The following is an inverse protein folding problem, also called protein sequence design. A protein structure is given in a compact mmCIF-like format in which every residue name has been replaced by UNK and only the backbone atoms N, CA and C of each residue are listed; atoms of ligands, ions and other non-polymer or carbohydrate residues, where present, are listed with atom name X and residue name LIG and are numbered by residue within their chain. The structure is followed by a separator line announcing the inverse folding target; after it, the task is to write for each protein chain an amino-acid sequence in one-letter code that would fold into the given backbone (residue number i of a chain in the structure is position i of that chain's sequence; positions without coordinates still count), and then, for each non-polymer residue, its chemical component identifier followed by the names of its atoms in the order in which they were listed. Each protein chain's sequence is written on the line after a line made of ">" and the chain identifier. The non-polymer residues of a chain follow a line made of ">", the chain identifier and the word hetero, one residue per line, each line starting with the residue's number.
data_IF_452011939017
#
_entry.id   IF_452011939017
#
_cell.length_a   1.000
_cell.length_b   1.000
_cell.length_c   1.000
_cell.angle_alpha   90.00
_cell.angle_beta   90.00
_cell.angle_gamma   90.00
#
_symmetry.space_group_name_H-M   'P 1'
#
loop_
_entity.id
_entity.type
_entity.pdbx_description
1 polymer ?
#
# COMPACT_ATOMS: atom_id res chain seq x y z
N UNK A 1 25.42 36.27 -15.51
CA UNK A 1 24.79 35.10 -14.88
C UNK A 1 25.17 33.48 -15.53
N UNK A 2 25.94 32.67 -14.73
CA UNK A 2 25.96 31.41 -15.53
C UNK A 2 25.01 30.47 -15.78
N UNK A 3 25.54 29.32 -16.52
CA UNK A 3 24.26 29.01 -16.95
C UNK A 3 23.10 28.00 -15.73
N UNK A 4 24.16 27.97 -14.27
CA UNK A 4 23.29 27.40 -13.62
C UNK A 4 22.76 27.60 -12.72
N UNK A 5 23.31 29.42 -12.70
CA UNK A 5 22.22 30.52 -12.14
C UNK A 5 20.90 30.82 -12.57
N UNK A 6 20.78 30.58 -14.20
CA UNK A 6 19.97 30.75 -15.43
C UNK A 6 18.58 29.59 -14.82
N UNK A 7 19.31 28.56 -14.33
CA UNK A 7 18.25 27.30 -14.04
C UNK A 7 17.92 27.23 -12.98
N UNK A 8 18.47 27.63 -11.46
CA UNK A 8 18.46 28.29 -10.17
C UNK A 8 17.24 28.81 -10.45
N UNK A 9 17.17 30.14 -11.22
CA UNK A 9 15.85 30.82 -10.99
C UNK A 9 14.68 30.67 -12.04
N UNK A 10 14.84 29.68 -12.52
CA UNK A 10 13.62 29.11 -13.04
C UNK A 10 12.54 28.44 -12.31
N UNK A 11 11.27 29.01 -12.19
CA UNK A 11 9.66 28.52 -11.53
C UNK A 11 10.22 26.75 -11.72
N UNK A 12 10.44 25.86 -10.82
CA UNK A 12 10.14 24.51 -10.83
C UNK A 12 9.39 24.10 -9.88
N UNK A 13 7.85 23.91 -10.23
CA UNK A 13 6.85 23.16 -9.55
C UNK A 13 6.93 21.81 -9.00
N UNK A 14 7.41 21.01 -9.88
CA UNK A 14 7.25 20.25 -8.53
C UNK A 14 8.94 20.37 -7.65
N UNK A 15 10.31 21.09 -7.52
CA UNK A 15 11.14 21.28 -6.64
C UNK A 15 10.31 21.97 -5.46
N UNK A 16 9.56 22.62 -5.63
CA UNK A 16 8.73 23.58 -4.89
C UNK A 16 7.76 22.66 -4.10
N UNK A 17 6.95 21.75 -5.05
CA UNK A 17 6.22 20.84 -4.26
C UNK A 17 7.18 19.89 -2.99
N UNK A 18 8.45 19.61 -3.21
CA UNK A 18 8.97 18.44 -2.54
C UNK A 18 9.45 19.63 -1.64
N UNK A 19 9.99 20.86 -1.32
CA UNK A 19 10.70 21.36 -0.92
C UNK A 19 9.31 21.55 0.49
N UNK A 20 8.18 21.53 0.18
CA UNK A 20 6.96 21.86 0.91
C UNK A 20 6.84 20.46 1.79
N UNK A 21 6.71 19.65 0.75
CA UNK A 21 6.77 18.20 1.45
C UNK A 21 7.80 17.82 2.89
N UNK A 22 8.82 18.01 2.40
CA UNK A 22 9.88 18.44 3.37
C UNK A 22 9.97 19.02 4.68
N UNK A 23 9.01 20.59 4.63
CA UNK A 23 8.78 21.16 5.32
C UNK A 23 7.45 20.93 6.35
N UNK A 24 6.94 19.68 5.67
CA UNK A 24 5.31 19.74 6.82
C UNK A 24 5.78 17.78 7.31
N UNK A 25 7.34 17.44 7.07
CA UNK A 25 7.57 16.10 7.70
C UNK A 25 8.03 15.03 7.05
N UNK A 26 8.24 15.05 5.66
CA UNK A 26 8.56 14.25 4.86
C UNK A 26 7.06 13.58 4.35
N UNK A 27 7.48 12.96 3.14
CA UNK A 27 7.14 11.60 2.51
C UNK A 27 6.23 10.23 3.87
N UNK A 28 5.20 10.05 3.46
CA UNK A 28 4.96 8.85 4.88
C UNK A 28 4.46 7.63 3.24
N UNK A 29 4.89 6.64 3.44
CA UNK A 29 4.96 5.32 3.00
C UNK A 29 3.80 4.42 3.31
N UNK A 30 2.67 4.88 2.86
CA UNK A 30 1.00 4.26 3.51
C UNK A 30 0.95 3.15 3.24
N UNK A 31 2.05 2.55 2.20
CA UNK A 31 1.61 0.92 2.07
C UNK A 31 2.94 0.37 1.29
N UNK A 32 3.61 -0.99 1.41
CA UNK A 32 4.96 -1.24 1.55
C UNK A 32 5.24 -2.89 1.29
N UNK A 33 6.08 -3.49 1.16
CA UNK A 33 6.21 -5.05 1.49
C UNK A 33 8.05 -4.73 1.99
N UNK A 34 8.41 -4.85 3.11
CA UNK A 34 9.56 -4.02 3.27
C UNK A 34 10.72 -5.23 3.69
N UNK A 35 9.86 -6.66 3.88
CA UNK A 35 10.21 -7.73 4.17
C UNK A 35 10.56 -8.45 3.36
N UNK A 36 10.17 -8.47 1.96
CA UNK A 36 10.36 -9.20 0.70
C UNK A 36 11.44 -8.25 -0.09
N UNK A 37 12.02 -6.92 0.34
CA UNK A 37 12.71 -5.99 -0.46
C UNK A 37 13.84 -6.39 -0.77
N UNK A 38 14.71 -5.73 -2.23
CA UNK A 38 15.68 -6.08 -2.76
C UNK A 38 16.24 -7.86 -2.90
N UNK A 39 15.12 -8.78 -2.36
CA UNK A 39 14.72 -10.21 -3.41
C UNK A 39 14.99 -10.49 -4.78
N UNK A 40 14.75 -10.10 -5.59
CA UNK A 40 15.18 -9.79 -7.25
C UNK A 40 16.45 -10.34 -7.15
N UNK A 41 16.81 -11.40 -7.82
CA UNK A 41 18.01 -11.73 -8.76
C UNK A 41 17.76 -12.23 -10.24
N UNK A 42 18.74 -12.02 -10.96
CA UNK A 42 18.83 -12.03 -12.04
C UNK A 42 18.20 -13.36 -12.92
N UNK A 43 18.02 -14.48 -12.12
CA UNK A 43 17.28 -15.40 -12.70
C UNK A 43 15.47 -15.19 -12.20
N UNK A 44 15.38 -14.48 -11.63
CA UNK A 44 14.05 -14.48 -11.57
C UNK A 44 13.19 -12.80 -12.26
N UNK A 45 14.83 -11.94 -12.84
CA UNK A 45 13.92 -11.17 -13.77
C UNK A 45 13.08 -11.83 -14.91
N UNK A 46 13.67 -12.94 -15.33
CA UNK A 46 12.76 -13.94 -16.64
C UNK A 46 10.92 -13.80 -16.61
N UNK A 47 10.87 -13.97 -14.94
CA UNK A 47 9.59 -14.09 -14.19
C UNK A 47 8.65 -13.02 -13.95
N UNK A 48 9.24 -11.80 -14.27
CA UNK A 48 8.77 -10.25 -13.75
C UNK A 48 7.78 -9.91 -14.81
N UNK A 49 7.50 -11.34 -15.94
CA UNK A 49 6.43 -10.69 -16.58
C UNK A 49 5.41 -11.38 -16.47
N UNK A 50 5.22 -12.65 -15.67
CA UNK A 50 4.39 -13.58 -15.12
C UNK A 50 2.94 -12.96 -14.38
N UNK A 51 1.71 -13.47 -14.81
CA UNK A 51 0.60 -12.96 -14.10
C UNK A 51 1.04 -12.78 -12.45
N UNK A 52 0.36 -11.98 -11.96
CA UNK A 52 0.36 -11.91 -10.44
C UNK A 52 0.52 -13.32 -9.65
N UNK A 53 -0.27 -13.85 -9.65
CA UNK A 53 -0.47 -15.08 -9.52
C UNK A 53 0.60 -16.21 -9.32
N UNK A 54 0.87 -15.72 -10.12
CA UNK A 54 2.00 -17.22 -10.46
C UNK A 54 3.45 -16.89 -10.08
N UNK A 55 3.45 -15.10 -9.67
CA UNK A 55 4.58 -14.53 -8.72
C UNK A 55 4.42 -15.00 -7.11
N UNK A 56 3.21 -15.08 -6.96
CA UNK A 56 3.33 -15.29 -5.19
C UNK A 56 4.53 -16.74 -4.83
N UNK A 57 3.92 -17.69 -6.00
CA UNK A 57 5.22 -18.93 -5.50
C UNK A 57 6.43 -18.36 -5.90
N UNK A 58 7.04 -17.58 -6.53
CA UNK A 58 8.64 -17.10 -6.58
C UNK A 58 8.90 -16.83 -5.03
N UNK A 59 7.52 -15.75 -4.01
CA UNK A 59 7.75 -15.32 -3.07
C UNK A 59 8.14 -16.19 -1.93
N UNK A 60 7.78 -17.52 -1.91
CA UNK A 60 7.24 -18.56 -1.43
C UNK A 60 9.59 -19.71 -1.31
N UNK A 61 9.36 -19.13 -2.16
CA UNK A 61 10.80 -20.01 -2.29
C UNK A 61 12.07 -18.96 -1.58
N UNK A 62 11.79 -17.66 -1.43
CA UNK A 62 12.27 -17.22 -0.21
C UNK A 62 12.30 -17.31 1.08
N UNK A 63 10.74 -17.28 1.02
CA UNK A 63 10.26 -17.52 2.85
C UNK A 63 11.23 -18.74 3.21
N UNK A 64 10.96 -19.87 2.37
CA UNK A 64 11.57 -21.28 2.63
C UNK A 64 12.67 -20.97 3.47
N UNK A 65 13.74 -19.96 2.81
CA UNK A 65 14.97 -19.93 2.94
C UNK A 65 15.52 -18.76 3.98
N UNK A 66 15.17 -17.95 3.90
CA UNK A 66 14.74 -16.76 4.81
C UNK A 66 14.77 -17.30 6.67
N UNK A 67 16.13 -16.65 7.08
CA UNK A 67 16.32 -16.16 8.45
C UNK A 67 15.72 -15.25 9.40
N UNK A 68 15.02 -14.77 10.60
CA UNK A 68 14.78 -13.58 10.73
C UNK A 68 16.16 -12.75 10.19
N UNK A 69 17.15 -13.12 10.15
CA UNK A 69 18.28 -11.68 10.01
C UNK A 69 18.25 -11.61 8.81
N UNK A 70 17.71 -12.45 7.40
CA UNK A 70 17.60 -12.38 6.11
C UNK A 70 16.36 -10.97 6.22
N UNK A 71 15.07 -11.31 6.66
CA UNK A 71 13.99 -10.63 6.40
C UNK A 71 14.29 -8.77 7.57
N UNK A 72 15.26 -9.06 8.45
CA UNK A 72 15.41 -8.11 9.62
C UNK A 72 16.53 -6.72 8.17
N UNK A 73 17.66 -7.70 8.11
CA UNK A 73 18.67 -6.63 6.66
C UNK A 73 17.74 -6.00 5.57
N UNK A 74 16.71 -6.80 4.68
CA UNK A 74 15.32 -6.15 3.74
C UNK A 74 15.10 -5.40 4.27
N UNK A 75 14.38 -5.29 5.73
CA UNK A 75 13.79 -3.92 5.71
C UNK A 75 14.43 -2.67 6.47
N UNK A 76 15.74 -3.01 7.12
CA UNK A 76 16.55 -2.18 7.52
C UNK A 76 16.75 -1.61 5.91
N UNK A 77 17.39 -1.83 5.10
CA UNK A 77 17.80 -1.54 4.07
C UNK A 77 17.10 -1.01 3.24
N UNK A 78 15.60 -1.10 3.17
CA UNK A 78 14.52 -0.45 2.54
C UNK A 78 13.94 0.71 3.47
N UNK A 79 14.32 1.00 4.87
CA UNK A 79 13.87 1.70 5.78
C UNK A 79 15.26 2.99 5.35
N UNK A 80 16.68 2.67 5.27
CA UNK A 80 17.44 3.38 5.18
C UNK A 80 17.12 4.24 4.01
N UNK A 81 16.65 3.80 2.72
CA UNK A 81 16.34 4.30 1.57
C UNK A 81 15.47 5.08 1.76
N UNK A 82 14.00 4.65 2.55
CA UNK A 82 13.67 5.41 2.76
C UNK A 82 13.27 6.76 3.38
N UNK A 83 14.32 6.75 4.63
CA UNK A 83 15.16 8.17 5.35
C UNK A 83 16.00 8.71 4.11
N UNK A 84 16.81 8.05 3.47
CA UNK A 84 17.38 8.74 2.24
C UNK A 84 16.84 9.57 1.05
N UNK A 85 15.31 9.17 0.85
CA UNK A 85 14.74 9.14 -0.03
C UNK A 85 13.59 10.50 0.70
N UNK A 86 13.99 11.00 1.68
CA UNK A 86 13.23 11.91 2.64
C UNK A 86 11.52 11.47 2.62
N UNK A 87 11.37 10.07 3.14
CA UNK A 87 10.33 9.38 3.50
C UNK A 87 10.45 9.33 5.20
N UNK A 88 9.48 9.66 6.14
CA UNK A 88 9.64 9.96 7.49
C UNK A 88 8.46 8.43 7.85
N UNK A 89 8.11 8.24 7.37
CA UNK A 89 7.08 7.08 8.62
C UNK A 89 6.66 6.19 7.12
N UNK A 90 6.42 4.75 7.53
CA UNK A 90 5.74 3.82 6.81
C UNK A 90 4.83 2.79 7.10
N UNK A 91 4.06 2.25 6.36
CA UNK A 91 2.93 1.01 7.07
C UNK A 91 3.92 -0.44 5.75
N UNK A 92 4.37 -1.51 6.59
CA UNK A 92 4.79 -2.22 6.02
C UNK A 92 4.43 -3.46 6.40
N UNK A 93 3.74 -3.67 4.99
CA UNK A 93 2.89 -5.43 5.34
C UNK A 93 4.08 -6.57 5.36
N UNK A 94 3.92 -7.63 6.18
CA UNK A 94 4.95 -8.56 6.65
C UNK A 94 4.50 -9.57 6.70
N UNK A 95 4.53 -10.85 5.77
CA UNK A 95 4.06 -12.33 6.14
C UNK A 95 4.17 -12.95 6.85
N UNK A 96 3.00 -13.39 7.19
CA UNK A 96 2.78 -14.34 8.04
C UNK A 96 1.68 -15.59 8.12
N UNK A 97 2.46 -16.55 7.54
CA UNK A 97 1.85 -17.63 6.89
C UNK A 97 2.63 -19.05 7.23
N UNK A 98 2.63 -20.37 6.96
CA UNK A 98 2.76 -21.69 7.38
C UNK A 98 4.26 -21.56 6.47
N UNK A 99 4.85 -20.53 5.95
CA UNK A 99 5.93 -21.15 5.00
C UNK A 99 7.14 -20.06 6.03
N UNK A 100 7.08 -18.87 6.59
CA UNK A 100 7.44 -17.91 6.92
C UNK A 100 7.66 -18.15 8.77
N UNK A 101 6.18 -18.64 8.97
CA UNK A 101 5.33 -18.62 10.44
C UNK A 101 5.96 -17.25 10.77
N UNK A 102 7.19 -17.07 11.88
CA UNK A 102 6.84 -16.09 12.76
C UNK A 102 8.23 -15.25 12.45
N UNK A 103 9.04 -15.86 11.47
CA UNK A 103 10.42 -15.08 10.96
C UNK A 103 10.47 -13.49 10.36
N UNK A 104 9.41 -13.20 9.63
CA UNK A 104 8.85 -11.73 8.80
C UNK A 104 8.94 -11.14 10.42
N UNK A 105 7.92 -11.25 10.73
CA UNK A 105 7.23 -10.32 11.86
C UNK A 105 8.47 -10.04 13.18
N UNK A 106 8.59 -11.17 13.74
CA UNK A 106 9.99 -10.75 14.21
C UNK A 106 11.20 -9.61 14.04
N UNK A 107 11.11 -9.90 12.04
CA UNK A 107 11.95 -9.38 11.94
C UNK A 107 11.48 -7.91 11.94
N UNK A 108 10.60 -7.62 11.45
CA UNK A 108 10.24 -6.56 11.47
C UNK A 108 9.47 -5.94 12.80
N UNK A 109 9.57 -6.19 13.73
CA UNK A 109 9.61 -6.13 15.25
C UNK A 109 11.05 -5.42 15.77
N UNK A 110 12.15 -6.27 15.28
CA UNK A 110 13.30 -5.83 15.87
C UNK A 110 13.37 -4.33 15.23
N UNK A 111 13.31 -4.67 13.92
CA UNK A 111 13.11 -3.24 13.00
C UNK A 111 12.59 -1.90 13.35
N UNK A 112 11.07 -2.34 14.18
CA UNK A 112 10.73 -1.16 14.50
C UNK A 112 11.20 -0.64 15.86
N UNK A 113 11.77 -1.43 16.83
CA UNK A 113 12.28 -1.10 17.76
C UNK A 113 13.85 -0.32 17.45
N UNK A 114 14.50 -1.08 16.43
CA UNK A 114 15.41 -0.34 16.22
C UNK A 114 15.74 1.00 15.66
N UNK A 115 14.79 1.31 14.96
CA UNK A 115 14.84 2.85 14.09
C UNK A 115 13.75 3.38 15.29
N UNK A 116 12.61 3.14 16.12
CA UNK A 116 11.74 3.99 16.86
C UNK A 116 11.36 5.23 16.07
N UNK A 117 11.45 6.14 16.84
CA UNK A 117 11.47 7.63 16.52
C UNK A 117 11.86 8.05 15.15
N UNK A 118 12.97 7.63 15.11
CA UNK A 118 13.85 8.32 14.06
C UNK A 118 12.79 7.82 12.56
N UNK A 119 12.12 6.68 12.10
CA UNK A 119 11.36 5.70 11.30
C UNK A 119 10.14 5.18 12.15
N UNK A 120 9.21 6.11 12.38
CA UNK A 120 8.07 5.31 12.63
C UNK A 120 7.46 4.30 11.95
N UNK A 121 7.56 2.79 12.10
CA UNK A 121 7.37 1.81 11.41
C UNK A 121 6.03 0.86 11.78
N UNK A 122 5.15 1.48 10.94
CA UNK A 122 3.71 0.52 11.25
C UNK A 122 3.87 -0.94 10.35
N UNK A 123 3.20 -2.15 11.33
CA UNK A 123 3.09 -2.92 10.85
C UNK A 123 1.62 -3.43 10.64
N UNK A 124 1.67 -4.03 9.16
CA UNK A 124 0.15 -4.40 8.70
C UNK A 124 0.93 -6.03 8.79
N UNK A 125 -0.09 -7.21 8.61
CA UNK A 125 0.20 -8.93 8.78
C UNK A 125 -0.51 -8.86 7.06
N UNK A 126 0.49 -9.53 6.69
CA UNK A 126 0.24 -10.11 5.22
C UNK A 126 -0.49 -11.38 5.34
N UNK A 127 -1.39 -11.61 4.29
CA UNK A 127 -2.59 -12.59 4.30
C UNK A 127 -2.12 -13.41 3.11
N UNK A 128 -0.88 -13.89 2.58
CA UNK A 128 -0.63 -14.66 1.50
C UNK A 128 -1.32 -15.64 1.37
N UNK A 129 -1.44 -16.57 2.04
CA UNK A 129 -2.08 -18.50 2.67
C UNK A 129 -3.60 -18.13 3.12
N UNK A 130 -4.36 -16.78 2.60
CA UNK A 130 -5.55 -16.50 3.24
C UNK A 130 -5.56 -16.27 4.78
N UNK A 131 -7.20 -16.59 5.32
CA UNK A 131 -7.04 -16.45 6.85
C UNK A 131 -8.76 -17.13 6.97
N UNK A 132 -9.08 -18.21 5.93
CA UNK A 132 -9.97 -18.89 6.40
C UNK A 132 -9.33 -20.70 6.54
N UNK A 133 -8.10 -20.87 6.43
CA UNK A 133 -7.91 -22.12 6.75
C UNK A 133 -7.23 -22.03 7.73
N UNK A 134 -7.01 -23.22 9.02
CA UNK A 134 -7.09 -23.34 10.07
C UNK A 134 -5.68 -22.96 10.74
N UNK A 135 -4.71 -23.29 9.98
CA UNK A 135 -3.51 -22.84 10.06
C UNK A 135 -2.81 -21.68 9.61
N UNK A 136 -3.21 -20.79 8.50
CA UNK A 136 -3.21 -19.38 8.34
C UNK A 136 -3.65 -19.07 9.56
N UNK A 137 -5.30 -19.07 9.50
CA UNK A 137 -5.56 -18.13 10.77
C UNK A 137 -5.13 -18.81 12.12
N UNK A 138 -4.49 -19.27 12.69
CA UNK A 138 -4.11 -19.63 13.88
C UNK A 138 -2.96 -19.21 14.12
N UNK A 139 -1.92 -18.83 12.81
CA UNK A 139 -0.36 -18.17 12.76
C UNK A 139 -1.20 -16.73 13.19
N UNK A 140 -2.10 -16.03 12.10
CA UNK A 140 -1.88 -14.78 12.91
C UNK A 140 -2.86 -14.37 13.92
N UNK A 141 -3.73 -14.98 14.81
CA UNK A 141 -4.13 -15.03 15.95
C UNK A 141 -3.13 -15.02 17.13
N UNK A 142 -2.17 -16.28 16.50
CA UNK A 142 -1.03 -16.08 17.61
C UNK A 142 -0.34 -14.80 17.69
N UNK A 143 0.15 -14.25 16.96
CA UNK A 143 0.89 -12.74 16.60
C UNK A 143 0.29 -11.89 16.44
N UNK A 144 -1.29 -11.73 17.23
CA UNK A 144 -2.26 -10.65 16.96
C UNK A 144 -1.72 -9.29 18.00
N UNK A 145 -1.06 -9.38 18.58
CA UNK A 145 -0.07 -8.65 19.53
C UNK A 145 0.89 -7.73 18.63
N UNK A 146 1.05 -8.42 17.55
CA UNK A 146 2.95 -8.54 17.16
C UNK A 146 2.83 -7.09 15.62
N UNK A 147 1.60 -7.20 15.62
CA UNK A 147 1.16 -6.02 14.21
C UNK A 147 -0.05 -5.22 14.43
N UNK A 148 -0.23 -3.65 13.97
CA UNK A 148 -0.86 -2.30 14.57
C UNK A 148 -1.79 -2.62 13.21
N UNK A 149 -1.76 -3.05 12.49
CA UNK A 149 -2.91 -3.11 10.87
C UNK A 149 -3.34 -4.78 11.02
N UNK A 150 -4.26 -4.67 10.47
CA UNK A 150 -5.44 -5.95 10.15
C UNK A 150 -5.26 -5.99 8.71
N UNK A 151 -3.92 -6.91 8.04
CA UNK A 151 -3.71 -6.64 6.26
C UNK A 151 -5.01 -8.16 5.60
N UNK A 152 -5.23 -7.40 4.85
CA UNK A 152 -6.23 -8.60 4.25
C UNK A 152 -5.65 -8.90 2.22
N UNK A 153 -6.46 -9.66 2.03
CA UNK A 153 -5.81 -10.32 0.55
C UNK A 153 -6.58 -11.66 0.08
N UNK A 154 -8.10 -10.97 -0.39
CA UNK A 154 -8.94 -11.60 -0.36
C UNK A 154 -9.38 -12.91 -1.27
N UNK A 155 -8.67 -12.37 -2.56
CA UNK A 155 -8.23 -13.16 -3.27
C UNK A 155 -7.40 -14.54 -2.98
N UNK A 156 -7.12 -14.84 -2.36
CA UNK A 156 -6.36 -15.70 -1.56
C UNK A 156 -7.14 -16.68 -0.95
N UNK A 157 -8.31 -16.62 -0.53
CA UNK A 157 -9.65 -16.94 -0.04
C UNK A 157 -10.45 -17.06 -0.91
N UNK A 158 -10.15 -17.73 -2.70
CA UNK A 158 -10.69 -17.71 -3.81
C UNK A 158 -12.18 -18.23 -4.08
N UNK A 159 -13.26 -17.64 -4.18
CA UNK A 159 -14.65 -17.57 -3.83
C UNK A 159 -15.25 -17.66 -2.63
N UNK A 160 -14.56 -17.25 -1.50
CA UNK A 160 -14.65 -16.93 -0.39
C UNK A 160 -14.00 -15.26 0.12
N UNK A 161 -14.30 -14.57 -0.85
CA UNK A 161 -13.72 -13.41 -0.61
C UNK A 161 -14.59 -12.53 0.59
N UNK A 162 -15.82 -12.67 0.69
CA UNK A 162 -17.01 -12.22 1.28
C UNK A 162 -16.32 -12.70 2.89
N UNK A 163 -16.62 -13.72 3.20
CA UNK A 163 -16.03 -14.62 4.08
C UNK A 163 -14.46 -13.92 4.67
N UNK A 164 -13.62 -14.02 3.57
CA UNK A 164 -12.23 -13.66 4.45
C UNK A 164 -12.22 -11.68 4.67
N UNK A 165 -13.15 -11.02 4.26
CA UNK A 165 -13.15 -10.01 4.65
C UNK A 165 -14.10 -9.69 5.96
N UNK A 166 -14.87 -10.38 6.32
CA UNK A 166 -15.84 -10.64 7.29
C UNK A 166 -14.68 -11.56 8.75
N UNK A 167 -13.73 -12.14 8.00
CA UNK A 167 -13.15 -12.72 9.36
C UNK A 167 -12.57 -11.62 9.44
N UNK A 168 -11.70 -10.64 9.19
CA UNK A 168 -10.99 -9.44 9.35
C UNK A 168 -11.30 -8.32 9.78
N UNK A 169 -13.53 -8.12 9.86
CA UNK A 169 -13.36 -7.32 10.07
C UNK A 169 -14.16 -8.05 11.66
N UNK A 170 -14.03 -9.18 11.80
CA UNK A 170 -14.39 -9.84 13.25
C UNK A 170 -13.24 -9.43 14.37
N UNK A 171 -11.62 -9.76 13.93
CA UNK A 171 -10.99 -9.27 14.03
C UNK A 171 -10.64 -8.07 14.73
N UNK A 172 -10.99 -6.97 13.56
CA UNK A 172 -11.26 -5.71 14.24
C UNK A 172 -11.79 -5.16 15.17
N UNK A 173 -12.77 -5.61 15.58
CA UNK A 173 -14.32 -5.66 16.56
C UNK A 173 -13.43 -6.04 18.14
N UNK A 174 -12.60 -7.04 17.71
CA UNK A 174 -12.54 -7.91 19.06
C UNK A 174 -10.42 -7.09 19.25
N UNK A 175 -10.35 -6.48 18.30
CA UNK A 175 -9.09 -6.00 18.62
C UNK A 175 -8.89 -4.27 18.86
N UNK A 176 -9.59 -3.74 18.16
CA UNK A 176 -9.89 -2.54 17.88
C UNK A 176 -8.95 -1.95 16.32
N UNK A 177 -8.03 -2.65 16.15
CA UNK A 177 -7.35 -2.02 15.28
C UNK A 177 -7.66 -1.96 13.90
N UNK A 178 -7.21 -1.20 13.09
CA UNK A 178 -7.56 -0.83 11.70
C UNK A 178 -7.21 -2.09 10.89
N UNK A 179 -7.92 -1.50 9.79
CA UNK A 179 -7.78 -2.53 8.31
C UNK A 179 -7.25 -2.00 7.11
N UNK A 180 -6.20 -2.90 6.37
CA UNK A 180 -6.09 -2.62 5.07
C UNK A 180 -6.53 -3.92 4.36
N UNK A 181 -6.98 -3.54 3.28
CA UNK A 181 -7.01 -5.37 2.60
C UNK A 181 -6.66 -4.55 0.66
N UNK A 182 -6.16 -5.13 0.30
CA UNK A 182 -6.03 -5.52 -1.09
C UNK A 182 -6.66 -5.66 -1.92
N UNK A 183 -7.49 -4.85 -2.76
CA UNK A 183 -8.71 -5.23 -3.70
C UNK A 183 -8.47 -4.42 -4.66
N UNK A 184 -9.23 -4.90 -5.93
CA UNK A 184 -9.24 -5.05 -7.06
C UNK A 184 -7.72 -4.62 -7.98
N UNK A 185 -7.15 -5.86 -8.11
CA UNK A 185 -5.43 -5.67 -8.13
C UNK A 185 -5.56 -5.49 -9.86
N UNK A 186 -6.19 -6.33 -10.64
CA UNK A 186 -6.20 -7.25 -11.95
C UNK A 186 -6.61 -6.33 -13.06
N UNK A 187 -7.00 -5.09 -13.30
CA UNK A 187 -7.54 -4.14 -14.24
C UNK A 187 -8.65 -4.84 -14.53
N UNK A 188 -9.63 -5.21 -14.04
CA UNK A 188 -10.65 -5.75 -15.20
C UNK A 188 -12.09 -5.86 -14.33
N UNK A 189 -13.03 -5.40 -15.04
CA UNK A 189 -14.58 -5.42 -14.57
C UNK A 189 -15.19 -6.33 -13.88
N UNK A 190 -14.91 -7.36 -13.79
CA UNK A 190 -14.95 -8.69 -12.99
C UNK A 190 -14.73 -8.37 -11.87
N UNK A 191 -13.62 -8.22 -11.28
CA UNK A 191 -13.11 -7.72 -9.95
C UNK A 191 -14.83 -6.52 -9.33
N UNK A 192 -14.92 -6.71 -7.83
CA UNK A 192 -15.86 -6.03 -7.40
C UNK A 192 -15.61 -5.98 -5.74
N UNK A 193 -14.63 -5.93 -5.63
CA UNK A 193 -14.15 -5.97 -3.89
C UNK A 193 -14.18 -5.05 -3.06
N UNK A 194 -13.66 -3.71 -3.92
CA UNK A 194 -14.27 -2.19 -3.43
C UNK A 194 -15.15 -2.24 -2.68
N UNK A 195 -16.28 -2.37 -3.43
CA UNK A 195 -17.70 -2.46 -3.51
C UNK A 195 -17.79 -3.27 -1.96
N UNK A 196 -17.59 -4.83 -2.23
CA UNK A 196 -17.93 -5.70 -1.20
C UNK A 196 -17.38 -5.28 0.06
N UNK A 197 -15.71 -4.65 0.16
CA UNK A 197 -15.52 -4.20 1.38
C UNK A 197 -15.93 -2.93 2.00
N UNK A 198 -16.19 -1.70 1.00
CA UNK A 198 -17.50 -0.62 1.59
C UNK A 198 -18.45 -1.44 2.64
N UNK A 199 -19.14 -2.04 1.75
CA UNK A 199 -20.67 -2.44 2.48
C UNK A 199 -20.48 -3.65 3.47
N UNK A 200 -19.04 -4.13 3.82
CA UNK A 200 -18.73 -4.71 4.78
C UNK A 200 -18.53 -3.74 6.05
N UNK A 201 -17.72 -3.21 5.89
CA UNK A 201 -17.19 -1.62 6.72
C UNK A 201 -18.59 -1.43 7.23
N UNK A 202 -19.88 -0.97 6.64
CA UNK A 202 -20.86 -0.58 7.44
C UNK A 202 -21.84 -1.48 7.78
N UNK A 203 -21.72 -2.93 7.20
CA UNK A 203 -22.37 -3.84 7.98
C UNK A 203 -21.77 -4.51 9.41
N UNK A 204 -20.04 -4.22 9.12
CA UNK A 204 -19.49 -4.15 10.36
C UNK A 204 -19.11 -3.44 11.66
N UNK A 205 -19.93 -1.86 11.56
CA UNK A 205 -19.99 -0.75 11.73
C UNK A 205 -18.67 -0.15 12.00
N UNK A 206 -17.62 -0.62 11.13
CA UNK A 206 -16.16 -0.36 10.95
C UNK A 206 -16.14 1.47 10.49
N UNK A 207 -16.76 2.03 9.83
CA UNK A 207 -16.76 3.36 9.32
C UNK A 207 -15.37 4.02 10.11
N UNK A 208 -14.55 4.39 9.01
CA UNK A 208 -13.31 5.78 9.35
C UNK A 208 -12.01 4.54 9.88
N UNK A 209 -12.24 3.33 9.94
CA UNK A 209 -11.62 2.34 10.62
C UNK A 209 -10.86 1.19 9.25
N UNK A 210 -11.61 1.19 7.57
CA UNK A 210 -10.99 0.31 6.95
C UNK A 210 -10.40 1.02 5.32
N UNK A 211 -9.27 0.96 5.02
CA UNK A 211 -8.29 0.86 4.14
C UNK A 211 -8.80 0.40 3.07
N UNK A 212 -9.29 0.42 1.43
CA UNK A 212 -8.69 0.34 0.64
C UNK A 212 -7.38 0.31 -0.26
N UNK A 213 -6.69 -0.63 -0.68
CA UNK A 213 -5.51 -0.57 -1.21
C UNK A 213 -5.49 -1.03 -2.12
N UNK A 214 -5.37 -0.19 -3.58
CA UNK A 214 -5.08 0.01 -5.58
C UNK A 214 -6.34 0.02 -5.64
N UNK A 215 -7.47 -0.68 -5.40
CA UNK A 215 -8.88 -0.50 -6.11
C UNK A 215 -8.43 -0.14 -7.74
N UNK A 216 -7.54 -0.53 -8.04
CA UNK A 216 -7.36 -0.52 -9.99
C UNK A 216 -8.46 -0.53 -10.63
N UNK A 217 -9.06 -1.49 -10.27
CA UNK A 217 -10.12 -2.28 -11.12
C UNK A 217 -11.29 -1.55 -11.34
N UNK A 218 -11.57 -0.34 -10.36
CA UNK A 218 -12.58 0.54 -10.32
C UNK A 218 -12.45 1.56 -12.22
N UNK A 219 -11.47 1.65 -12.55
CA UNK A 219 -11.01 2.34 -13.64
C UNK A 219 -11.58 1.66 -14.43
N UNK A 220 -11.61 0.29 -14.50
CA UNK A 220 -12.25 -0.81 -15.59
C UNK A 220 -13.50 -0.63 -15.58
N UNK A 221 -14.45 -0.27 -14.61
CA UNK A 221 -16.02 -0.08 -14.89
C UNK A 221 -16.50 1.11 -15.41
N UNK A 222 -17.45 0.77 -16.01
CA UNK A 222 -18.38 2.22 -16.42
C UNK A 222 -18.59 3.30 -15.59
N UNK A 223 -18.78 4.57 -15.74
CA UNK A 223 -18.31 5.42 -14.55
C UNK A 223 -19.89 5.17 -13.65
N UNK A 224 -21.33 4.98 -14.29
CA UNK A 224 -22.36 4.57 -13.55
C UNK A 224 -22.15 3.83 -12.59
N UNK A 225 -21.28 2.99 -12.64
CA UNK A 225 -20.85 1.52 -11.46
C UNK A 225 -20.13 2.36 -10.63
N UNK A 226 -19.10 2.98 -10.80
CA UNK A 226 -18.18 4.15 -10.21
C UNK A 226 -18.47 5.08 -9.03
N UNK A 227 -19.98 5.81 -9.69
CA UNK A 227 -20.47 6.44 -9.26
C UNK A 227 -21.76 5.62 -8.30
N UNK A 228 -21.92 4.79 -8.09
CA UNK A 228 -22.48 4.24 -7.08
C UNK A 228 -21.82 3.52 -5.79
N UNK A 229 -20.49 3.05 -6.45
CA UNK A 229 -19.17 2.27 -5.45
C UNK A 229 -19.17 4.10 -4.82
N UNK A 230 -18.27 4.64 -5.27
CA UNK A 230 -18.44 6.00 -4.47
C UNK A 230 -19.11 6.52 -3.62
N UNK A 231 -20.17 6.24 -3.47
CA UNK A 231 -21.33 6.88 -2.37
C UNK A 231 -20.97 5.55 -1.20
N UNK A 232 -21.00 4.13 -1.84
CA UNK A 232 -20.96 3.05 -0.61
C UNK A 232 -19.76 3.73 -0.03
N UNK A 233 -18.43 4.15 -0.64
CA UNK A 233 -17.67 4.15 0.15
C UNK A 233 -17.42 5.47 1.08
N UNK A 234 -18.34 6.39 0.73
CA UNK A 234 -18.59 7.83 1.36
C UNK A 234 -19.63 7.26 2.79
N UNK A 235 -20.27 6.65 3.00
CA UNK A 235 -21.36 6.00 3.36
C UNK A 235 -20.29 5.30 4.99
N UNK A 236 -19.41 4.07 4.19
CA UNK A 236 -18.22 3.43 4.94
C UNK A 236 -17.57 4.36 5.33
N UNK A 237 -16.78 5.55 5.45
CA UNK A 237 -15.67 6.83 5.21
C UNK A 237 -14.56 5.85 5.13
N UNK A 238 -14.89 5.72 4.04
CA UNK A 238 -13.78 4.46 3.56
C UNK A 238 -12.43 4.89 3.24
N UNK A 239 -11.12 4.58 3.57
CA UNK A 239 -10.05 5.27 2.88
C UNK A 239 -9.57 4.37 2.12
N UNK A 240 -8.30 5.23 1.14
CA UNK A 240 -7.55 4.50 0.07
C UNK A 240 -6.28 4.86 0.21
N UNK A 241 -5.13 3.29 -0.20
CA UNK A 241 -4.19 3.83 -1.05
C UNK A 241 -4.00 3.57 -2.18
N UNK A 242 -3.39 4.42 -2.79
CA UNK A 242 -2.80 3.95 -4.36
C UNK A 242 -1.50 3.82 -4.20
N UNK A 243 -1.29 3.28 -5.27
CA UNK A 243 -0.06 2.77 -5.59
C UNK A 243 0.46 2.78 -6.73
N UNK A 244 1.09 3.73 -7.60
CA UNK A 244 0.96 4.41 -8.64
C UNK A 244 1.74 3.70 -9.66
N UNK A 245 3.35 3.03 -9.32
CA UNK A 245 3.88 2.00 -9.48
C UNK A 245 3.42 0.93 -10.29
N UNK A 246 2.47 0.31 -9.25
CA UNK A 246 1.55 -0.82 -9.31
C UNK A 246 0.65 -1.06 -10.31
N UNK A 247 0.08 0.32 -10.92
CA UNK A 247 -0.79 0.58 -12.13
C UNK A 247 -0.52 -0.67 -13.33
N UNK A 248 0.84 -0.66 -13.54
CA UNK A 248 1.36 -1.06 -14.69
C UNK A 248 2.17 -2.43 -14.17
N UNK A 249 2.56 -2.85 -13.01
CA UNK A 249 2.50 -4.42 -12.31
C UNK A 249 2.22 -5.40 -13.44
N UNK A 250 0.88 -5.21 -13.72
CA UNK A 250 0.23 -6.44 -14.85
C UNK A 250 0.92 -6.66 -16.50
N UNK A 251 0.46 -7.75 -16.69
CA UNK A 251 0.88 -7.95 -18.54
C UNK A 251 -0.33 -7.20 -18.90
N UNK A 252 -0.28 -5.75 -19.81
CA UNK A 252 -1.25 -5.44 -20.01
C UNK A 252 -2.82 -6.51 -20.59
N UNK A 253 -4.02 -5.94 -20.84
CA UNK A 253 -5.12 -6.67 -20.99
C UNK A 253 -5.97 -6.02 -22.45
N UNK A 254 -4.86 -7.58 -23.16
CA UNK A 254 -5.69 -7.19 -24.29
C UNK A 254 -7.07 -7.58 -24.85
N UNK A 255 -8.24 -8.47 -24.19
CA UNK A 255 -9.61 -8.37 -23.98
C UNK A 255 -9.81 -6.71 -23.61
N UNK A 256 -9.81 -6.04 -22.99
CA UNK A 256 -10.48 -4.69 -23.51
C UNK A 256 -9.46 -3.49 -24.10
N UNK A 257 -10.93 -2.22 -24.48
CA UNK A 257 -10.90 -1.38 -26.13
C UNK A 257 -10.00 -0.41 -25.25
N UNK A 258 -9.50 0.44 -25.00
CA UNK A 258 -8.55 0.26 -25.67
C UNK A 258 -7.79 -0.85 -24.68
N UNK A 259 -5.80 -1.30 -25.47
CA UNK A 259 -5.36 -2.09 -24.51
C UNK A 259 -5.19 -1.34 -23.38
N UNK A 260 -5.36 -1.80 -21.91
CA UNK A 260 -5.59 -1.36 -21.10
C UNK A 260 -4.93 -2.07 -19.86
N UNK A 261 -4.17 -1.04 -18.97
CA UNK A 261 -3.45 -0.84 -17.60
C UNK A 261 -4.44 0.43 -16.70
N UNK A 262 -5.29 -0.14 -16.07
CA UNK A 262 -6.00 0.66 -15.02
C UNK A 262 -5.27 1.41 -14.16
N UNK A 263 -5.44 2.54 -13.88
CA UNK A 263 -5.00 3.15 -12.78
C UNK A 263 -6.06 3.67 -11.52
N UNK A 264 -5.74 3.40 -10.33
CA UNK A 264 -6.83 3.95 -9.29
C UNK A 264 -7.31 5.27 -9.68
N UNK A 265 -8.30 5.64 -9.49
CA UNK A 265 -9.10 6.90 -9.98
C UNK A 265 -9.00 8.03 -8.88
N UNK A 266 -8.15 8.18 -8.69
CA UNK A 266 -7.75 9.19 -7.23
C UNK A 266 -8.53 10.64 -7.66
N UNK A 267 -8.57 11.09 -8.86
CA UNK A 267 -8.93 12.25 -9.09
C UNK A 267 -10.33 12.28 -8.74
N UNK A 268 -11.29 11.11 -8.99
CA UNK A 268 -12.45 11.03 -9.22
C UNK A 268 -12.74 10.58 -7.56
N UNK A 269 -11.69 10.20 -6.31
CA UNK A 269 -12.06 9.71 -5.17
C UNK A 269 -11.81 11.46 -4.16
N UNK A 270 -10.40 12.04 -4.74
CA UNK A 270 -10.54 13.14 -4.19
C UNK A 270 -11.60 14.22 -4.21
N UNK A 271 -12.45 14.36 -5.67
CA UNK A 271 -13.56 14.99 -5.75
C UNK A 271 -14.43 14.65 -4.79
N UNK A 272 -14.54 13.59 -4.12
CA UNK A 272 -15.98 13.10 -3.52
C UNK A 272 -15.55 13.11 -2.21
N UNK A 273 -14.45 14.25 -1.82
CA UNK A 273 -13.64 13.74 -0.36
C UNK A 273 -13.50 12.79 0.31
N UNK A 274 -13.22 11.58 -0.78
CA UNK A 274 -12.76 10.01 0.11
C UNK A 274 -11.41 10.46 0.49
N UNK A 275 -10.76 10.16 1.69
CA UNK A 275 -8.98 9.99 1.99
C UNK A 275 -8.47 9.29 0.76
N UNK A 276 -7.36 9.99 0.48
CA UNK A 276 -6.21 8.66 -0.69
C UNK A 276 -4.90 9.16 0.08
N UNK A 277 -4.19 8.17 0.20
CA UNK A 277 -2.65 8.47 0.52
C UNK A 277 -1.85 7.49 -0.12
N UNK A 278 -0.89 7.71 -0.34
CA UNK A 278 -0.15 7.13 -1.38
C UNK A 278 1.21 6.04 -0.84
N UNK A 279 1.32 5.21 -1.73
CA UNK A 279 2.22 3.55 -1.15
C UNK A 279 2.99 3.39 -2.26
N UNK A 280 4.56 2.83 -1.93
CA UNK A 280 5.45 2.48 -2.86
C UNK A 280 4.93 1.28 -3.52
N UNK A 281 4.46 0.42 -2.52
CA UNK A 281 3.90 -1.01 -2.86
C UNK A 281 5.61 -2.03 -2.49
N UNK A 282 5.45 -3.28 -3.42
CA UNK A 282 6.70 -3.67 -3.75
C UNK A 282 8.04 -2.88 -4.18
N UNK A 283 9.31 -2.99 -3.47
CA UNK A 283 10.60 -2.60 -3.63
C UNK A 283 11.87 -3.68 -4.11
N UNK A 284 12.27 -3.65 -5.59
CA UNK A 284 13.13 -4.24 -5.90
C UNK A 284 13.06 -6.12 -5.41
N UNK A 285 11.76 -6.02 -6.36
CA UNK A 285 11.85 -7.60 -5.68
C UNK A 285 10.72 -8.28 -7.15
N UNK A 286 10.23 -9.81 -7.38
CA UNK A 286 9.63 -10.52 -8.38
C UNK A 286 8.16 -9.36 -9.01
N UNK A 287 7.95 -8.74 -8.17
CA UNK A 287 6.92 -7.61 -8.34
C UNK A 287 7.05 -6.34 -9.56
N UNK A 288 8.36 -5.98 -9.02
CA UNK A 288 8.53 -4.56 -8.97
C UNK A 288 10.38 -4.13 -8.98
N UNK A 289 10.60 -5.25 -9.95
CA UNK A 289 11.88 -5.34 -10.11
C UNK A 289 12.82 -4.10 -10.12
N UNK A 290 12.48 -2.71 -10.92
CA UNK A 290 12.91 -1.35 -11.16
C UNK A 290 12.42 -0.77 -10.12
N UNK A 291 11.59 -1.02 -8.96
CA UNK A 291 11.22 0.19 -8.23
C UNK A 291 12.15 0.37 -6.77
N UNK A 292 13.08 1.68 -6.57
CA UNK A 292 13.37 1.69 -5.29
C UNK A 292 12.49 1.84 -4.65
N UNK A 293 11.28 2.19 -4.06
CA UNK A 293 10.21 2.86 -3.22
C UNK A 293 10.74 4.24 -2.99
N UNK A 294 11.20 5.10 -3.99
CA UNK A 294 10.92 6.64 -4.43
C UNK A 294 9.65 6.73 -4.67
N UNK A 295 8.80 7.54 -3.40
CA UNK A 295 7.73 8.48 -3.30
C UNK A 295 7.50 9.70 -4.31
N UNK A 296 8.76 10.30 -4.67
CA UNK A 296 8.70 11.46 -5.74
C UNK A 296 8.54 10.59 -6.86
N UNK A 297 8.75 9.42 -7.32
CA UNK A 297 8.52 8.50 -8.66
C UNK A 297 6.70 8.29 -8.51
N UNK A 298 6.60 7.81 -7.63
CA UNK A 298 5.10 7.74 -7.27
C UNK A 298 4.15 8.69 -7.35
N UNK A 299 4.76 9.62 -6.57
CA UNK A 299 3.90 11.26 -6.80
C UNK A 299 3.90 11.64 -8.55
N UNK A 300 4.57 11.85 -8.80
CA UNK A 300 4.77 11.63 -10.49
C UNK A 300 3.94 11.12 -11.20
N UNK A 301 3.64 9.51 -11.14
CA UNK A 301 3.09 8.86 -11.89
C UNK A 301 1.71 9.16 -11.25
N UNK A 302 1.09 9.36 -9.94
CA UNK A 302 0.31 9.90 -9.70
C UNK A 302 -0.67 11.31 -10.45
N UNK A 303 0.52 12.21 -10.51
CA UNK A 303 0.12 13.51 -11.23
C UNK A 303 -0.21 13.28 -12.49
N UNK A 304 0.64 12.65 -13.42
CA UNK A 304 0.51 12.62 -14.50
C UNK A 304 -0.88 11.59 -15.22
N UNK A 305 -0.86 10.44 -14.03
CA UNK A 305 -2.21 9.61 -14.12
C UNK A 305 -3.42 9.90 -14.47
N UNK A 306 -3.20 10.59 -12.87
CA UNK A 306 -5.05 11.26 -12.12
C UNK A 306 -5.15 12.78 -12.94
N UNK A 307 -4.10 13.37 -13.34
CA UNK A 307 -3.91 14.99 -13.26
C UNK A 307 -4.70 16.07 -12.28
N UNK A 308 -3.87 15.48 -11.18
CA UNK A 308 -3.95 16.21 -9.70
C UNK A 308 -2.76 17.18 -9.90
N UNK A 309 -3.56 18.65 -10.08
CA UNK A 309 -2.39 19.77 -10.17
C UNK A 309 -2.00 20.78 -8.45
N UNK A 310 -3.45 20.87 -7.88
CA UNK A 310 -3.42 21.01 -6.67
C UNK A 310 -2.24 21.14 -5.66
N UNK A 311 -1.16 21.85 -5.78
CA UNK A 311 -0.46 21.44 -4.24
C UNK A 311 -0.45 20.93 -3.01
N UNK A 312 -1.56 21.20 -2.49
CA UNK A 312 -2.57 21.44 -0.94
C UNK A 312 -3.21 20.02 -0.97
N UNK A 313 -3.48 19.76 -2.44
CA UNK A 313 -4.38 18.18 -2.38
C UNK A 313 -3.42 16.88 -2.28
N UNK A 314 -2.58 17.57 -3.06
CA UNK A 314 -1.10 16.64 -3.21
C UNK A 314 -0.32 16.16 -2.00
N UNK A 315 -0.40 17.30 -1.38
CA UNK A 315 0.33 17.28 0.15
C UNK A 315 -0.14 16.70 1.04
N UNK A 316 -1.88 17.16 0.85
CA UNK A 316 -2.78 16.22 1.54
C UNK A 316 -2.48 14.35 1.21
N UNK A 317 -2.55 14.07 -0.14
CA UNK A 317 -2.72 12.57 0.02
C UNK A 317 -0.88 12.31 0.42
N UNK A 318 -0.01 12.79 0.38
CA UNK A 318 1.68 12.14 0.69
C UNK A 318 1.52 12.13 1.93
N UNK A 319 1.05 13.69 2.89
CA UNK A 319 1.76 13.70 3.96
C UNK A 319 0.12 13.44 5.08
N UNK A 320 -0.32 14.21 4.69
CA UNK A 320 -1.43 14.44 6.09
C UNK A 320 -2.35 12.72 6.37
N UNK A 321 -3.21 12.61 4.87
CA UNK A 321 -3.60 11.44 4.35
C UNK A 321 -3.09 10.40 4.70
N UNK A 322 -1.72 10.31 4.49
CA UNK A 322 -0.70 8.99 4.66
C UNK A 322 -0.36 8.60 6.44
N UNK A 323 -0.04 9.76 7.44
CA UNK A 323 -0.17 9.35 8.42
C UNK A 323 -1.62 9.25 9.61
N UNK A 324 -2.92 9.31 8.69
CA UNK A 324 -4.12 9.10 9.06
C UNK A 324 -4.20 7.77 8.69
N UNK A 325 -4.07 7.35 7.54
CA UNK A 325 -4.22 6.16 7.47
C UNK A 325 -3.56 4.62 7.81
N UNK A 326 -2.34 5.24 8.00
CA UNK A 326 -1.56 4.04 8.99
C UNK A 326 -1.86 4.48 10.73
N UNK A 327 -2.43 5.38 11.20
CA UNK A 327 -3.28 5.55 12.60
C UNK A 327 -1.94 6.51 13.12
N UNK A 328 -0.98 7.17 12.72
CA UNK A 328 -0.18 8.16 13.29
C UNK A 328 -0.72 9.44 12.97
N UNK A 329 -2.09 9.66 13.16
CA UNK A 329 -2.86 10.79 13.13
C UNK A 329 -2.27 12.26 14.12
N UNK A 330 -1.69 11.55 15.24
CA UNK A 330 -1.01 12.28 16.66
C UNK A 330 0.04 12.73 16.34
N UNK A 331 1.02 12.55 15.84
CA UNK A 331 2.01 13.35 14.86
C UNK A 331 2.11 14.17 14.15
N UNK A 332 0.61 14.70 13.76
CA UNK A 332 0.53 15.65 12.69
C UNK A 332 0.44 16.81 13.72
N UNK A 333 -0.03 16.66 14.81
CA UNK A 333 0.23 17.87 15.89
C UNK A 333 1.41 18.23 16.49
N UNK A 334 2.60 17.54 16.20
CA UNK A 334 3.92 18.07 16.20
C UNK A 334 4.62 18.71 15.11
N UNK A 335 3.54 18.24 14.18
CA UNK A 335 4.36 19.07 12.52
C UNK A 335 3.96 20.49 12.46
N UNK A 336 2.73 20.65 13.17
CA UNK A 336 2.02 22.13 12.84
C UNK A 336 2.91 23.16 13.54
N UNK A 337 3.89 23.00 14.70
CA UNK A 337 5.02 24.06 15.26
C UNK A 337 5.96 24.19 14.02
N UNK A 338 5.96 23.65 13.18
CA UNK A 338 7.07 24.69 12.01
C UNK A 338 6.82 24.76 10.58
#
# INVERSE_FOLDING_TARGET
>A
MTHTETLMNRYNPLGDLVRRIQSHGGFVNSHAHFDRAYTITPKMMERTQDHLFEKWEYVDNFKRNASVGDYFENIKAAIETQLFLTTRAACTFVDIDPICEYNAITAAKIAQEHFGDEFPLIIACQTLKGVLEPEPKRLIENAMDDFQILGGLPAKDKGREEEHIDQLMLWAKDTGKRVHVHVDQLNHPSEKETELLARKTIEHGLEGKVTAVHSLSLAAHPKSYREEVYKICQDANLSFVCCPSAWIDHPRREDLVPSHNALTPVDELVERGLTVALGSDNICDVYKPFCDGDMINELRLLIDGCKIYDPDELLNIVVYNGYEVIGLADRLEDLSVF
#
